data_IF_951149553538
#
_entry.id   IF_951149553538
#
_cell.length_a   1.000
_cell.length_b   1.000
_cell.length_c   1.000
_cell.angle_alpha   90.00
_cell.angle_beta   90.00
_cell.angle_gamma   90.00
#
_symmetry.space_group_name_H-M   'P 1'
#
loop_
_entity.id
_entity.type
_entity.pdbx_description
1 polymer ?
#
# COMPACT_ATOMS: atom_id res chain seq x y z
N UNK A 1 -15.80 6.46 7.09
CA UNK A 1 -15.03 5.97 6.71
C UNK A 1 -14.06 4.64 7.61
N UNK A 2 -13.39 3.80 6.40
CA UNK A 2 -13.25 2.22 6.97
C UNK A 2 -11.76 2.59 6.96
N UNK A 3 -11.19 1.81 7.96
CA UNK A 3 -9.47 1.39 7.70
C UNK A 3 -9.71 -0.55 7.98
N UNK A 4 -8.64 -0.46 6.65
CA UNK A 4 -8.66 -1.73 6.57
C UNK A 4 -7.11 -2.74 6.79
N UNK A 5 -7.56 -3.76 7.46
CA UNK A 5 -6.15 -4.83 7.35
C UNK A 5 -5.94 -5.64 6.30
N UNK A 6 -5.29 -5.70 5.42
CA UNK A 6 -5.30 -6.03 4.17
C UNK A 6 -4.50 -7.85 4.64
N UNK A 7 -5.08 -8.36 3.88
CA UNK A 7 -4.21 -10.00 3.87
C UNK A 7 -3.20 -10.35 4.52
N UNK A 8 -2.36 -11.07 5.84
CA UNK A 8 -1.45 -11.11 6.13
C UNK A 8 -0.73 -10.05 7.05
N UNK A 9 -1.63 -8.81 7.53
CA UNK A 9 -1.69 -7.38 7.98
C UNK A 9 -2.17 -7.54 8.93
N UNK A 10 -1.78 -7.08 10.37
CA UNK A 10 -2.97 -6.96 11.82
C UNK A 10 -3.75 -7.83 11.81
N UNK A 11 -5.34 -7.63 12.10
CA UNK A 11 -5.99 -8.44 12.23
C UNK A 11 -6.68 -9.73 11.60
N UNK A 12 -6.16 -9.21 9.99
CA UNK A 12 -6.11 -10.14 8.84
C UNK A 12 -5.20 -11.16 8.49
N UNK A 13 -4.05 -11.13 9.60
CA UNK A 13 -2.83 -11.84 9.42
C UNK A 13 -2.94 -13.39 9.56
N UNK A 14 -3.68 -13.58 10.65
CA UNK A 14 -4.34 -15.00 11.16
C UNK A 14 -6.14 -15.49 10.71
N UNK A 15 -6.17 -14.65 9.75
CA UNK A 15 -7.52 -15.04 9.37
C UNK A 15 -7.58 -16.39 8.24
N UNK A 16 -8.08 -17.44 8.77
CA UNK A 16 -7.85 -18.70 8.13
C UNK A 16 -9.04 -18.83 6.97
N UNK A 17 -9.77 -18.12 6.48
CA UNK A 17 -10.76 -17.57 4.98
C UNK A 17 -9.72 -16.98 4.20
N UNK A 18 -8.57 -16.14 4.49
CA UNK A 18 -7.22 -15.33 3.25
C UNK A 18 -6.10 -16.30 3.27
N UNK A 19 -6.53 -17.40 2.51
CA UNK A 19 -5.76 -18.62 1.74
C UNK A 19 -4.76 -18.12 1.11
N UNK A 20 -3.65 -18.36 0.69
CA UNK A 20 -2.70 -18.33 -0.62
C UNK A 20 -3.44 -18.47 -1.89
N UNK A 21 -2.57 -17.90 -2.83
CA UNK A 21 -1.27 -17.07 -2.95
C UNK A 21 -1.60 -15.42 -2.66
N UNK A 22 -0.78 -15.23 -2.18
CA UNK A 22 -0.78 -14.30 -1.31
C UNK A 22 0.07 -12.68 -1.76
N UNK A 23 -1.32 -12.32 -2.61
CA UNK A 23 -0.86 -11.36 -4.18
C UNK A 23 -1.60 -10.44 -4.27
N UNK A 24 -0.80 -9.05 -5.10
CA UNK A 24 -2.03 -8.18 -5.16
C UNK A 24 -3.35 -8.44 -5.71
N UNK A 25 -3.62 -9.42 -6.67
CA UNK A 25 -5.49 -9.55 -7.26
C UNK A 25 -5.87 -10.42 -5.60
N UNK A 26 -5.18 -11.27 -5.24
CA UNK A 26 -6.27 -12.11 -4.01
C UNK A 26 -6.17 -10.91 -2.68
N UNK A 27 -5.35 -9.76 -2.56
CA UNK A 27 -5.88 -8.56 -1.69
C UNK A 27 -7.12 -7.74 -2.33
N UNK A 28 -7.05 -7.29 -3.21
CA UNK A 28 -7.77 -6.53 -3.55
C UNK A 28 -9.84 -7.30 -3.88
N UNK A 29 -9.01 -8.91 -4.01
CA UNK A 29 -10.24 -9.32 -3.96
C UNK A 29 -10.75 -9.74 -2.25
N UNK A 30 -9.85 -9.54 -1.78
CA UNK A 30 -10.19 -9.15 -0.50
C UNK A 30 -11.02 -8.12 0.36
N UNK A 31 -10.91 -7.46 -0.52
CA UNK A 31 -11.72 -5.88 -0.58
C UNK A 31 -13.08 -6.18 -0.82
N UNK A 32 -13.11 -6.61 -2.38
CA UNK A 32 -14.49 -6.62 -2.94
C UNK A 32 -15.34 -7.69 -1.77
N UNK A 33 -14.76 -9.01 -1.45
CA UNK A 33 -15.39 -9.58 -0.87
C UNK A 33 -16.43 -9.15 0.71
N UNK A 34 -15.20 -8.48 1.35
CA UNK A 34 -15.28 -7.28 2.59
C UNK A 34 -16.81 -6.38 2.34
N UNK A 35 -16.31 -5.57 1.07
CA UNK A 35 -17.90 -4.81 0.81
C UNK A 35 -18.84 -5.23 0.47
N UNK A 36 -18.93 -6.92 -0.11
CA UNK A 36 -20.08 -7.54 -0.17
C UNK A 36 -20.90 -7.80 1.35
N UNK A 37 -20.16 -8.66 2.09
CA UNK A 37 -20.28 -9.27 3.15
C UNK A 37 -20.75 -8.36 4.28
N UNK A 38 -20.60 -6.96 4.56
CA UNK A 38 -20.70 -5.90 5.25
C UNK A 38 -22.12 -5.57 4.39
N UNK A 39 -22.19 -5.95 3.10
CA UNK A 39 -23.43 -5.05 2.54
C UNK A 39 -23.41 -3.37 2.41
N UNK A 40 -22.07 -3.35 2.05
CA UNK A 40 -21.65 -2.06 2.00
C UNK A 40 -21.70 -1.42 0.06
N UNK A 41 -22.44 -0.14 -0.06
CA UNK A 41 -22.24 0.58 -1.19
C UNK A 41 -20.52 0.60 -1.99
N UNK A 42 -20.67 1.01 -3.02
CA UNK A 42 -19.12 0.86 -3.85
C UNK A 42 -18.50 2.55 -2.88
N UNK A 43 -17.33 1.86 -2.22
CA UNK A 43 -16.98 3.86 -1.91
C UNK A 43 -16.84 4.80 -2.91
N UNK A 44 -16.96 5.93 -2.14
CA UNK A 44 -17.07 6.78 -2.86
C UNK A 44 -15.22 6.67 -3.22
N UNK A 45 -14.51 6.87 -2.35
CA UNK A 45 -12.91 6.91 -2.73
C UNK A 45 -12.08 5.86 -1.67
N UNK A 46 -11.13 5.88 -2.35
CA UNK A 46 -10.76 4.24 -2.22
C UNK A 46 -8.97 5.38 -1.85
N UNK A 47 -8.19 5.01 -0.76
CA UNK A 47 -7.13 5.99 -0.23
C UNK A 47 -6.31 4.70 0.09
N UNK A 48 -4.57 4.83 -0.56
CA UNK A 48 -4.07 3.73 -0.32
C UNK A 48 -2.54 3.80 -0.44
N UNK A 49 -1.39 3.73 0.20
CA UNK A 49 -0.22 3.74 0.41
C UNK A 49 0.52 2.63 -0.27
N UNK A 50 1.86 2.82 -1.04
CA UNK A 50 2.70 1.67 -1.29
C UNK A 50 2.05 0.68 -2.40
N UNK A 51 2.20 -0.28 -1.34
CA UNK A 51 1.60 -1.90 -1.67
C UNK A 51 0.22 -1.79 -1.78
N UNK A 52 -0.45 -0.68 -0.99
CA UNK A 52 -1.47 -0.57 -0.92
C UNK A 52 -2.30 0.24 -2.32
N UNK A 53 -1.47 0.64 -2.79
CA UNK A 53 -1.88 1.96 -4.39
C UNK A 53 -1.89 0.87 -5.28
N UNK A 54 -1.04 -0.62 -5.28
CA UNK A 54 -1.50 -1.26 -6.51
C UNK A 54 -2.80 -1.91 -6.10
N UNK A 55 -2.71 -2.51 -4.85
CA UNK A 55 -4.40 -3.40 -4.41
C UNK A 55 -5.29 -2.12 -4.85
N UNK A 56 -5.83 -1.21 -4.88
CA UNK A 56 -7.01 -0.54 -5.33
C UNK A 56 -6.72 -0.09 -6.46
N UNK A 57 -5.84 0.29 -7.56
CA UNK A 57 -5.40 0.31 -8.94
C UNK A 57 -6.31 -1.21 -9.57
N UNK A 58 -5.62 -2.63 -9.21
CA UNK A 58 -5.88 -4.15 -9.33
C UNK A 58 -7.86 -3.87 -8.82
N UNK A 59 -8.12 -3.17 -7.56
CA UNK A 59 -9.68 -3.08 -7.15
C UNK A 59 -10.00 -2.69 -8.77
N UNK A 60 -9.87 -1.71 -8.94
CA UNK A 60 -10.76 -0.28 -9.35
C UNK A 60 -10.93 -0.78 -10.95
N UNK A 61 -9.50 -1.73 -11.79
CA UNK A 61 -9.72 -2.58 -12.97
C UNK A 61 -10.72 -3.30 -13.04
N UNK A 62 -10.54 -4.46 -11.78
CA UNK A 62 -11.49 -5.91 -11.77
C UNK A 62 -12.86 -5.60 -11.52
N UNK A 63 -13.34 -3.93 -10.90
CA UNK A 63 -14.19 -3.72 -10.65
C UNK A 63 -15.05 -3.51 -11.89
N UNK A 64 -14.38 -2.62 -12.43
CA UNK A 64 -14.75 -1.60 -14.07
C UNK A 64 -15.28 -2.81 -14.94
N UNK A 65 -14.36 -4.22 -14.73
CA UNK A 65 -14.72 -5.56 -15.94
C UNK A 65 -15.64 -6.20 -15.00
N UNK A 66 -16.50 -6.03 -14.23
CA UNK A 66 -17.46 -6.64 -13.55
C UNK A 66 -17.24 -7.79 -12.70
N UNK A 67 -15.99 -8.11 -12.25
CA UNK A 67 -15.24 -9.07 -11.76
C UNK A 67 -15.93 -9.23 -10.66
N UNK A 68 -15.97 -8.52 -9.83
CA UNK A 68 -16.84 -8.57 -8.64
C UNK A 68 -17.99 -8.22 -8.25
N UNK A 69 -18.73 -8.91 -9.59
CA UNK A 69 -20.64 -8.86 -9.61
C UNK A 69 -20.83 -7.09 -9.56
N UNK A 70 -21.39 -7.14 -8.44
CA UNK A 70 -22.35 -5.47 -8.16
C UNK A 70 -21.48 -4.59 -7.90
N UNK A 71 -20.44 -4.77 -7.03
CA UNK A 71 -19.09 -3.98 -6.30
C UNK A 71 -18.51 -2.89 -7.32
N UNK A 72 -18.98 -1.41 -7.70
CA UNK A 72 -18.76 -0.76 -8.58
C UNK A 72 -17.29 -0.11 -8.73
N UNK A 73 -16.51 0.37 -9.09
CA UNK A 73 -15.28 1.57 -9.12
C UNK A 73 -15.52 2.54 -8.35
N UNK A 74 -14.60 3.45 -7.26
CA UNK A 74 -14.96 3.71 -6.62
C UNK A 74 -14.39 5.31 -7.87
N UNK A 75 -15.01 6.64 -7.17
CA UNK A 75 -15.28 7.91 -7.90
C UNK A 75 -13.85 8.61 -7.71
N UNK A 76 -13.50 7.85 -6.54
CA UNK A 76 -11.99 8.51 -6.58
C UNK A 76 -10.71 7.41 -6.22
N UNK A 77 -9.91 7.23 -6.68
CA UNK A 77 -8.62 6.29 -6.54
C UNK A 77 -7.38 7.07 -6.32
N UNK A 78 -6.49 7.26 -4.78
CA UNK A 78 -5.32 7.99 -4.25
C UNK A 78 -4.49 6.82 -4.07
N UNK A 79 -3.12 7.04 -4.86
CA UNK A 79 -2.13 6.01 -4.96
C UNK A 79 -1.58 7.08 -4.23
N UNK A 80 -0.55 6.08 -3.11
CA UNK A 80 -0.16 7.19 -2.22
C UNK A 80 1.77 7.03 -2.38
N UNK A 81 2.38 7.55 -3.01
CA UNK A 81 4.23 6.89 -3.11
C UNK A 81 3.87 5.39 -3.65
N UNK A 82 3.44 5.08 -4.35
CA UNK A 82 3.47 4.04 -5.30
C UNK A 82 3.43 3.89 -6.78
N UNK A 83 4.43 3.47 -7.27
CA UNK A 83 4.51 3.18 -8.88
C UNK A 83 3.20 2.43 -9.35
N UNK A 84 2.86 2.77 -10.57
CA UNK A 84 2.04 2.12 -11.11
C UNK A 84 2.28 0.75 -12.33
N UNK A 85 3.40 0.76 -12.58
CA UNK A 85 4.20 -0.15 -13.07
C UNK A 85 4.77 -1.17 -12.63
N UNK A 86 5.52 -2.12 -13.28
CA UNK A 86 6.84 -2.86 -12.64
C UNK A 86 7.79 -2.36 -11.68
N UNK A 87 8.33 -2.36 -10.69
CA UNK A 87 9.06 -1.68 -9.88
C UNK A 87 10.78 -1.98 -10.65
N UNK A 88 11.56 -1.06 -11.08
CA UNK A 88 12.71 -1.80 -11.62
C UNK A 88 13.92 -2.65 -10.36
N UNK A 89 13.68 -3.81 -10.96
CA UNK A 89 14.87 -4.35 -10.51
C UNK A 89 16.48 -3.90 -10.11
N UNK A 90 16.89 -2.82 -11.03
CA UNK A 90 18.30 -2.31 -10.84
C UNK A 90 18.26 -1.35 -9.40
N UNK A 91 17.25 -1.34 -9.17
CA UNK A 91 17.32 -0.52 -7.30
C UNK A 91 16.60 -1.80 -6.08
N UNK A 92 17.45 -2.73 -6.46
CA UNK A 92 16.85 -3.89 -5.30
C UNK A 92 17.01 -3.73 -4.31
N UNK A 93 18.15 -2.84 -3.79
CA UNK A 93 18.50 -2.71 -2.41
C UNK A 93 18.08 -1.44 -1.87
N UNK A 94 16.41 -1.81 -2.02
CA UNK A 94 15.77 -0.56 -1.26
C UNK A 94 15.20 -1.15 0.21
N UNK A 95 15.16 -0.11 1.26
CA UNK A 95 14.66 0.08 2.30
C UNK A 95 13.67 -1.64 2.96
N UNK A 96 12.82 -1.49 1.77
CA UNK A 96 11.99 -2.55 2.00
C UNK A 96 12.52 -3.70 2.03
N UNK A 97 12.74 -4.32 0.80
CA UNK A 97 13.40 -5.66 0.28
C UNK A 97 14.41 -6.19 1.79
N UNK A 98 15.26 -5.04 1.92
CA UNK A 98 16.24 -5.19 3.28
C UNK A 98 15.89 -5.87 4.56
N UNK A 99 14.80 -4.64 4.59
CA UNK A 99 13.71 -5.65 5.87
C UNK A 99 13.52 -6.70 5.74
N UNK A 100 12.72 -7.45 4.31
CA UNK A 100 11.85 -8.29 4.75
C UNK A 100 12.82 -9.06 4.41
N UNK A 101 14.01 -9.51 4.19
CA UNK A 101 14.98 -10.68 3.59
C UNK A 101 15.37 -10.78 5.47
N UNK A 102 15.41 -9.57 6.24
CA UNK A 102 16.40 -9.65 7.70
C UNK A 102 15.20 -10.13 8.62
N UNK A 103 14.09 -9.73 8.47
CA UNK A 103 12.51 -10.53 8.75
C UNK A 103 12.37 -12.26 8.45
N UNK A 104 12.71 -12.55 7.47
CA UNK A 104 12.84 -14.09 7.62
C UNK A 104 14.08 -14.43 8.27
N UNK A 105 14.76 -14.44 8.30
CA UNK A 105 16.06 -14.59 9.22
C UNK A 105 15.95 -14.42 10.84
N UNK A 106 15.03 -13.77 11.16
CA UNK A 106 15.17 -13.81 12.75
C UNK A 106 14.56 -15.03 13.24
N UNK A 107 15.02 -15.06 14.59
CA UNK A 107 14.68 -15.93 15.54
C UNK A 107 13.38 -15.95 15.62
N UNK A 108 12.34 -16.96 15.91
CA UNK A 108 11.33 -17.50 16.18
C UNK A 108 10.93 -18.46 17.49
N UNK A 109 10.21 -17.63 18.63
CA UNK A 109 9.72 -16.21 19.04
C UNK A 109 10.71 -15.07 18.48
N UNK A 110 10.64 -14.18 18.77
CA UNK A 110 12.00 -12.80 18.81
C UNK A 110 11.91 -12.59 20.23
N UNK A 111 13.25 -12.37 20.70
CA UNK A 111 13.59 -12.39 22.24
C UNK A 111 12.98 -11.11 22.78
N UNK A 112 12.73 -10.67 22.52
CA UNK A 112 12.39 -9.05 22.69
C UNK A 112 12.28 -7.71 21.99
N UNK A 113 11.59 -6.95 22.36
CA UNK A 113 10.87 -5.81 21.65
C UNK A 113 12.09 -5.33 21.34
N UNK A 114 12.71 -4.71 22.40
CA UNK A 114 14.50 -4.12 22.80
C UNK A 114 15.63 -4.90 22.13
N UNK A 115 15.46 -6.26 21.95
CA UNK A 115 16.24 -6.97 21.06
C UNK A 115 16.24 -6.77 19.56
N UNK A 116 15.25 -6.68 18.90
CA UNK A 116 15.12 -6.48 18.03
C UNK A 116 15.15 -4.95 17.67
N UNK A 117 15.18 -4.11 18.21
CA UNK A 117 15.40 -2.47 18.23
C UNK A 117 16.90 -2.35 17.88
N UNK A 118 17.62 -2.93 18.53
CA UNK A 118 19.26 -3.41 19.25
C UNK A 118 19.57 -3.87 17.36
N UNK A 119 19.30 -5.35 17.62
CA UNK A 119 19.59 -6.08 15.95
C UNK A 119 19.54 -4.91 14.81
N UNK A 120 18.11 -4.10 14.49
CA UNK A 120 18.07 -3.60 13.24
C UNK A 120 19.04 -2.67 13.05
N UNK A 121 19.46 -1.59 14.47
CA UNK A 121 20.35 -0.61 14.35
C UNK A 121 21.37 -0.93 14.02
N UNK A 122 22.48 -2.58 14.87
CA UNK A 122 23.70 -3.23 14.36
C UNK A 122 23.76 -3.36 12.71
N UNK A 123 21.97 -3.69 11.90
CA UNK A 123 21.98 -4.35 10.53
C UNK A 123 22.18 -2.56 9.56
N UNK A 124 22.33 -1.23 10.31
CA UNK A 124 22.36 0.06 9.45
C UNK A 124 20.99 0.59 9.29
N UNK A 125 20.04 0.15 9.91
CA UNK A 125 18.81 0.86 9.77
C UNK A 125 18.89 2.05 10.72
N UNK A 126 17.63 2.78 10.57
CA UNK A 126 17.20 3.79 11.40
C UNK A 126 16.73 3.47 12.99
N UNK A 127 16.89 3.97 13.68
CA UNK A 127 15.88 3.68 14.95
C UNK A 127 14.46 4.17 15.13
N UNK A 128 14.48 4.81 13.97
CA UNK A 128 12.69 5.15 13.67
C UNK A 128 11.77 3.71 13.41
N UNK A 129 12.80 3.59 12.42
CA UNK A 129 12.50 2.08 11.32
C UNK A 129 12.41 1.23 12.67
N UNK A 130 13.24 0.81 13.10
CA UNK A 130 13.20 0.27 14.41
C UNK A 130 12.49 -0.45 15.37
N UNK A 131 12.13 1.30 15.77
CA UNK A 131 10.73 1.16 16.73
C UNK A 131 9.40 1.39 15.70
N UNK A 132 9.66 1.27 14.78
CA UNK A 132 7.91 1.56 14.11
C UNK A 132 7.48 -0.07 13.74
N UNK A 133 9.11 -1.11 13.60
CA UNK A 133 8.44 -2.32 13.40
C UNK A 133 8.22 -3.46 14.91
N UNK A 134 9.40 -2.76 15.72
CA UNK A 134 8.81 -3.28 17.45
C UNK A 134 7.35 -3.15 17.55
N UNK A 135 6.85 -1.72 17.26
CA UNK A 135 5.53 -1.85 17.29
C UNK A 135 4.18 -2.67 16.80
N UNK A 136 4.54 -3.50 15.84
CA UNK A 136 4.42 -4.44 15.20
C UNK A 136 4.57 -5.76 15.71
N UNK A 137 4.91 -5.95 17.29
CA UNK A 137 4.93 -7.04 18.08
C UNK A 137 3.41 -7.15 19.35
N UNK A 138 3.69 -8.47 19.07
CA UNK A 138 2.93 -8.75 20.14
C UNK A 138 3.34 -9.67 21.00
N UNK A 139 3.42 -10.00 22.58
CA UNK A 139 3.82 -11.13 23.46
C UNK A 139 3.24 -12.35 23.10
N UNK A 140 3.93 -13.33 23.11
CA UNK A 140 3.45 -15.33 22.66
C UNK A 140 2.81 -15.14 24.40
N UNK A 141 3.28 -14.75 25.59
CA UNK A 141 2.98 -14.87 26.59
C UNK A 141 2.99 -13.70 27.63
N UNK A 142 2.13 -13.56 28.46
CA UNK A 142 2.36 -12.61 29.71
C UNK A 142 3.34 -12.90 30.66
N UNK A 143 3.98 -14.02 31.10
CA UNK A 143 5.06 -14.66 31.71
C UNK A 143 6.73 -14.52 30.69
N UNK A 144 6.30 -13.91 29.79
CA UNK A 144 7.89 -13.96 28.81
C UNK A 144 8.13 -12.70 28.30
N UNK A 145 9.27 -12.21 27.71
CA UNK A 145 9.43 -11.44 26.95
C UNK A 145 9.28 -11.38 25.74
N UNK A 146 9.37 -12.53 25.36
CA UNK A 146 9.17 -13.12 23.57
C UNK A 146 7.79 -12.79 22.84
N UNK A 147 8.30 -12.23 21.53
CA UNK A 147 7.69 -11.49 20.88
C UNK A 147 7.25 -12.32 20.15
N UNK A 148 5.87 -12.15 18.92
CA UNK A 148 5.81 -12.58 18.01
C UNK A 148 5.10 -11.76 16.79
N UNK A 149 5.56 -11.56 15.58
CA UNK A 149 4.71 -10.65 14.78
C UNK A 149 2.95 -10.04 14.68
N UNK A 150 2.37 -9.23 14.66
CA UNK A 150 1.15 -9.38 14.07
C UNK A 150 0.57 -9.36 12.75
N UNK A 151 1.59 -9.57 11.87
CA UNK A 151 1.52 -10.18 10.63
C UNK A 151 2.18 -11.02 10.31
N UNK A 152 2.43 -11.57 8.79
CA UNK A 152 2.44 -12.72 8.48
C UNK A 152 3.87 -12.58 7.78
N UNK A 153 4.98 -12.56 8.32
CA UNK A 153 6.31 -11.96 7.53
C UNK A 153 6.09 -12.72 5.93
N UNK A 154 5.92 -14.29 5.80
CA UNK A 154 5.96 -15.22 4.48
C UNK A 154 5.28 -14.31 3.49
N UNK A 155 3.75 -14.27 4.10
CA UNK A 155 2.72 -13.59 3.80
C UNK A 155 2.97 -12.38 3.07
N UNK A 156 3.56 -11.38 3.64
CA UNK A 156 4.24 -10.12 3.25
C UNK A 156 4.89 -10.25 2.67
N UNK A 157 5.86 -10.94 2.33
CA UNK A 157 6.93 -11.30 1.26
C UNK A 157 6.47 -11.85 -0.16
N UNK A 158 5.47 -12.21 -0.13
CA UNK A 158 5.00 -13.27 -1.49
C UNK A 158 4.08 -11.33 -2.15
N UNK A 159 3.29 -11.20 -1.17
CA UNK A 159 2.24 -10.07 -1.41
C UNK A 159 3.32 -9.01 -1.90
N UNK A 160 4.63 -8.12 -1.31
CA UNK A 160 5.96 -7.07 -1.95
C UNK A 160 6.54 -8.36 -3.38
N UNK A 161 6.61 -9.33 -3.36
CA UNK A 161 7.11 -10.16 -4.84
C UNK A 161 6.36 -9.80 -5.80
N UNK A 162 4.57 -9.83 -5.40
CA UNK A 162 3.51 -9.55 -6.78
C UNK A 162 3.36 -7.89 -6.63
N UNK A 163 3.86 -7.46 -5.65
CA UNK A 163 3.76 -5.73 -6.20
C UNK A 163 5.00 -5.57 -7.07
N UNK A 164 6.12 -5.95 -6.95
CA UNK A 164 7.20 -5.49 -8.09
C UNK A 164 6.43 -5.73 -9.41
N UNK A 165 6.07 -7.23 -9.78
CA UNK A 165 5.61 -7.98 -10.60
C UNK A 165 4.35 -7.08 -11.75
N UNK A 166 3.71 -6.20 -10.84
CA UNK A 166 2.39 -5.89 -10.95
C UNK A 166 2.69 -4.52 -11.89
N UNK A 167 1.52 -4.66 -13.05
CA UNK A 167 1.63 -3.50 -14.28
C UNK A 167 0.55 -2.93 -13.94
N UNK A 168 -0.02 -2.01 -13.50
CA UNK A 168 -1.23 -1.09 -14.07
C UNK A 168 -1.30 -0.06 -15.06
N UNK A 169 -0.33 0.13 -15.69
CA UNK A 169 -0.22 1.11 -16.33
C UNK A 169 -1.34 1.68 -17.41
N UNK A 170 -2.37 0.70 -18.09
CA UNK A 170 -3.75 0.34 -18.51
C UNK A 170 -4.43 1.29 -18.04
N UNK A 171 -4.44 0.73 -16.35
CA UNK A 171 -5.58 1.25 -15.70
C UNK A 171 -5.24 3.12 -15.67
N UNK A 172 -4.19 3.54 -15.64
CA UNK A 172 -4.17 5.12 -15.58
C UNK A 172 -4.29 5.58 -17.49
N UNK A 173 -3.92 4.50 -18.65
CA UNK A 173 -4.29 4.91 -20.04
C UNK A 173 -6.14 4.98 -20.19
N UNK A 174 -6.65 3.81 -19.49
CA UNK A 174 -7.92 3.45 -19.62
C UNK A 174 -8.20 3.65 -18.07
N UNK A 175 -8.86 4.90 -17.67
CA UNK A 175 -9.49 5.06 -16.04
C UNK A 175 -10.62 4.18 -15.97
N UNK A 176 -11.47 3.69 -15.41
CA UNK A 176 -12.64 3.02 -15.72
C UNK A 176 -13.36 4.30 -15.30
N UNK A 177 -14.81 4.19 -16.49
CA UNK A 177 -15.72 5.42 -16.33
C UNK A 177 -16.72 5.73 -15.01
N UNK A 178 -16.43 7.00 -14.70
CA UNK A 178 -16.51 7.65 -13.36
C UNK A 178 -15.06 7.78 -12.17
N UNK A 179 -14.60 7.00 -12.69
CA UNK A 179 -13.59 7.10 -11.67
C UNK A 179 -12.15 8.09 -12.43
N UNK A 180 -11.80 9.13 -10.87
CA UNK A 180 -10.58 9.91 -10.74
C UNK A 180 -9.60 9.04 -10.51
N UNK A 181 -8.61 9.18 -10.87
CA UNK A 181 -7.03 9.07 -10.39
C UNK A 181 -6.03 9.22 -9.90
N UNK A 182 -5.80 9.87 -8.42
CA UNK A 182 -4.89 10.69 -8.07
C UNK A 182 -3.93 10.13 -7.71
N UNK A 183 -2.42 10.43 -8.08
CA UNK A 183 -1.01 9.75 -8.21
C UNK A 183 -0.31 10.78 -6.92
N UNK A 184 -0.16 10.60 -6.10
CA UNK A 184 0.82 11.73 -5.13
C UNK A 184 1.99 10.95 -4.70
N UNK A 185 3.02 11.53 -5.35
CA UNK A 185 4.74 10.98 -5.60
C UNK A 185 5.17 11.80 -3.95
N UNK A 186 5.86 11.36 -3.40
CA UNK A 186 6.94 12.03 -2.05
C UNK A 186 8.08 12.80 -2.85
N UNK A 187 8.59 14.13 -2.76
CA UNK A 187 9.75 14.50 -3.56
C UNK A 187 10.80 13.85 -3.07
N UNK A 188 11.22 13.26 -1.81
CA UNK A 188 12.45 12.15 -1.54
C UNK A 188 12.37 10.90 -1.68
N UNK A 189 11.08 10.44 -2.22
CA UNK A 189 11.44 8.84 -2.71
C UNK A 189 12.18 8.59 -3.86
N UNK A 190 12.72 7.42 -3.57
CA UNK A 190 13.76 6.89 -4.56
C UNK A 190 13.11 5.58 -5.38
N UNK A 191 11.75 5.59 -5.39
CA UNK A 191 11.35 4.99 -6.45
C UNK A 191 11.46 5.49 -8.29
N UNK A 192 11.15 6.53 -7.73
CA UNK A 192 10.83 6.78 -9.20
C UNK A 192 11.64 7.43 -10.08
N UNK A 193 11.81 6.83 -11.20
CA UNK A 193 12.87 6.70 -12.18
C UNK A 193 12.06 8.23 -12.88
N UNK A 194 12.95 8.81 -13.98
CA UNK A 194 12.82 9.75 -14.37
C UNK A 194 11.66 9.98 -15.43
N UNK A 195 11.85 8.08 -16.18
CA UNK A 195 10.78 7.75 -17.15
C UNK A 195 9.49 7.70 -16.82
N UNK A 196 9.34 7.22 -15.52
CA UNK A 196 8.34 6.67 -14.53
C UNK A 196 7.42 7.88 -14.94
N UNK A 197 8.32 9.00 -14.12
CA UNK A 197 7.48 10.26 -13.85
C UNK A 197 7.23 10.82 -15.75
N UNK A 198 7.89 11.02 -16.02
CA UNK A 198 7.95 11.35 -17.84
C UNK A 198 6.22 10.57 -18.02
N UNK A 199 6.38 9.65 -17.91
CA UNK A 199 4.70 8.82 -18.72
C UNK A 199 3.56 9.18 -17.33
N UNK A 200 4.23 9.69 -16.13
CA UNK A 200 2.75 10.24 -15.17
C UNK A 200 2.37 11.56 -15.69
N UNK A 201 3.16 12.71 -16.25
CA UNK A 201 2.75 13.60 -16.76
C UNK A 201 2.33 13.62 -18.39
N UNK A 202 2.95 12.89 -19.36
CA UNK A 202 1.71 12.74 -20.51
C UNK A 202 0.39 12.14 -19.87
N UNK A 203 0.61 10.67 -18.73
CA UNK A 203 -1.11 10.17 -18.66
C UNK A 203 -2.11 11.44 -18.38
N UNK A 204 -1.41 12.34 -17.14
CA UNK A 204 -2.17 13.25 -16.61
C UNK A 204 -2.63 14.77 -17.80
N UNK A 205 -1.85 14.62 -18.53
CA UNK A 205 -1.66 15.72 -19.84
C UNK A 205 -2.85 15.39 -20.69
N UNK A 206 -2.86 13.97 -21.12
CA UNK A 206 -4.02 13.15 -21.75
C UNK A 206 -5.31 12.89 -21.29
N UNK A 207 -5.00 13.01 -20.27
CA UNK A 207 -6.35 12.24 -19.20
C UNK A 207 -6.71 13.66 -18.22
N UNK A 208 -6.70 14.81 -18.03
CA UNK A 208 -6.27 15.46 -17.34
C UNK A 208 -7.90 15.77 -16.26
N UNK A 209 -9.21 15.29 -17.08
CA UNK A 209 -10.45 15.09 -16.46
C UNK A 209 -10.49 13.61 -15.26
N UNK A 210 -9.23 12.86 -15.85
CA UNK A 210 -9.40 11.18 -14.87
C UNK A 210 -8.26 10.98 -14.53
N UNK A 211 -6.84 11.98 -14.50
CA UNK A 211 -5.38 11.26 -13.90
C UNK A 211 -4.94 12.73 -13.69
N UNK A 212 -4.44 12.81 -11.70
CA UNK A 212 -4.06 14.04 -11.70
C UNK A 212 -2.98 13.13 -10.76
N UNK A 213 -1.68 13.94 -10.84
CA UNK A 213 -0.29 13.60 -10.24
C UNK A 213 0.33 14.77 -9.69
N UNK A 214 0.36 14.04 -8.28
CA UNK A 214 0.72 15.31 -7.34
C UNK A 214 2.26 15.12 -6.94
N UNK A 215 3.01 16.17 -6.37
CA UNK A 215 4.34 16.16 -6.15
C UNK A 215 4.56 16.71 -4.29
N UNK A 216 3.91 15.31 -3.56
CA UNK A 216 4.25 16.36 -2.07
C UNK A 216 5.69 16.48 -1.38
N UNK A 217 6.02 18.14 -1.65
CA UNK A 217 7.72 18.35 -1.27
C UNK A 217 7.38 17.98 0.51
N UNK A 218 8.86 18.03 0.98
CA UNK A 218 9.07 17.54 1.96
C UNK A 218 9.18 16.47 2.79
N UNK A 219 8.17 15.38 1.94
CA UNK A 219 8.30 13.88 2.46
C UNK A 219 9.29 12.88 1.84
N UNK A 220 9.43 11.83 2.39
CA UNK A 220 9.60 10.73 1.91
C UNK A 220 8.70 9.57 1.59
N UNK A 221 8.83 8.28 1.33
CA UNK A 221 7.82 7.45 1.35
C UNK A 221 6.73 6.97 2.42
N UNK A 222 6.74 7.25 3.61
CA UNK A 222 5.74 7.61 4.23
C UNK A 222 5.29 8.65 4.60
N UNK A 223 4.80 9.53 3.73
CA UNK A 223 3.95 10.43 2.94
C UNK A 223 3.08 10.83 4.44
N UNK A 224 2.37 10.27 4.72
CA UNK A 224 1.27 10.84 5.94
C UNK A 224 2.05 10.76 7.07
N UNK A 225 3.39 10.64 7.58
CA UNK A 225 4.03 10.83 8.55
C UNK A 225 5.23 12.10 8.74
N UNK A 226 5.53 11.95 7.31
CA UNK A 226 6.90 12.86 7.02
C UNK A 226 5.95 14.39 6.69
N UNK A 227 4.73 14.51 6.63
CA UNK A 227 4.07 15.93 5.69
C UNK A 227 2.84 15.77 5.69
N UNK A 228 1.98 15.11 7.17
CA UNK A 228 0.85 14.88 7.18
C UNK A 228 -0.36 16.05 6.26
N UNK A 229 0.41 17.41 6.87
CA UNK A 229 -0.82 18.64 6.69
C UNK A 229 0.02 18.97 5.37
N UNK A 230 0.92 19.19 4.57
CA UNK A 230 0.87 18.76 2.99
C UNK A 230 0.45 17.58 1.92
N UNK A 231 0.17 16.56 2.65
CA UNK A 231 -0.37 15.47 2.39
C UNK A 231 -2.41 16.03 1.53
N UNK A 232 -2.53 16.67 3.26
CA UNK A 232 -3.87 16.68 3.42
C UNK A 232 -4.61 18.05 2.74
N UNK A 233 -3.64 19.05 2.61
CA UNK A 233 -3.63 19.94 1.35
C UNK A 233 -4.20 20.00 0.15
N UNK A 234 -3.54 18.55 -0.20
CA UNK A 234 -3.61 17.87 -1.67
C UNK A 234 -4.70 17.70 -1.93
N UNK A 235 -5.22 16.51 -0.62
CA UNK A 235 -6.26 15.75 -0.48
C UNK A 235 -7.65 16.19 -0.45
N UNK A 236 -7.48 16.88 0.48
CA UNK A 236 -8.75 17.70 1.02
C UNK A 236 -9.92 17.87 -0.15
N UNK A 237 -9.43 19.11 -0.71
CA UNK A 237 -10.21 19.80 -1.74
C UNK A 237 -10.78 19.38 -2.55
N UNK A 238 -9.91 18.18 -3.13
CA UNK A 238 -10.43 16.97 -4.20
C UNK A 238 -11.40 16.26 -3.84
N UNK A 239 -11.16 15.81 -2.63
CA UNK A 239 -12.22 14.69 -2.04
C UNK A 239 -13.26 15.70 -1.46
N UNK A 240 -13.22 16.75 -1.39
CA UNK A 240 -14.51 17.49 -0.81
C UNK A 240 -15.54 17.43 -2.15
N UNK A 241 -15.13 17.20 -3.40
CA UNK A 241 -16.05 17.31 -4.77
C UNK A 241 -16.72 16.14 -4.27
N UNK A 242 -16.66 15.17 -4.04
CA UNK A 242 -17.20 13.46 -3.87
C UNK A 242 -18.96 14.12 -3.09
N UNK A 243 -19.15 14.85 -2.32
CA UNK A 243 -20.21 15.21 -1.55
C UNK A 243 -21.26 16.58 -2.18
N UNK A 244 -20.59 16.87 -3.41
CA UNK A 244 -21.15 17.96 -4.12
C UNK A 244 -22.16 18.12 -5.32
N UNK A 245 -22.19 16.09 -5.29
CA UNK A 245 -23.12 15.67 -6.66
C UNK A 245 -24.06 14.87 -5.56
#
# INVERSE_FOLDING_TARGET
>A
MVLIDLRNHGNSANLPILRPPHNISAAARDVADLIKSESWDAPDAMIAHSLGGKVVLEFAQKAAMGSYGVVNPPKQLWILDSVPGEVPTQNSDGEVERVLAILKGLPKPIPSRRWLADYFVEKGFSKGLADWLGSNLKRVSSTTEEMDWVFNVDGAYDMFSSYKKADYWSVLDHPPVGTHINIVRAAKSDRWTPDIIARLKEAEAKKSDHVSFHLLENAGHWLHTDNPSGLIAIMAPILAKISQK
#
